data_IF_687032023872
#
_entry.id   IF_687032023872
#
_cell.length_a   1.000
_cell.length_b   1.000
_cell.length_c   1.000
_cell.angle_alpha   90.00
_cell.angle_beta   90.00
_cell.angle_gamma   90.00
#
_symmetry.space_group_name_H-M   'P 1'
#
loop_
_entity.id
_entity.type
_entity.pdbx_description
1 polymer ?
#
# COMPACT_ATOMS: atom_id res chain seq x y z
N UNK A 1 -30.77 15.14 -41.14
CA UNK A 1 -30.50 14.22 -40.83
C UNK A 1 -29.31 14.56 -39.67
N UNK A 2 -30.02 14.54 -38.67
CA UNK A 2 -29.37 15.18 -37.69
C UNK A 2 -27.91 13.81 -36.86
N UNK A 3 -27.08 14.30 -37.23
CA UNK A 3 -25.73 14.14 -36.61
C UNK A 3 -25.69 13.69 -34.80
N UNK A 4 -26.24 12.33 -34.39
CA UNK A 4 -25.98 11.60 -32.63
C UNK A 4 -24.29 12.04 -32.73
N UNK A 5 -24.25 12.64 -31.89
CA UNK A 5 -23.41 13.26 -30.96
C UNK A 5 -23.16 11.85 -30.20
N UNK A 6 -22.42 10.82 -30.19
CA UNK A 6 -21.90 9.71 -29.24
C UNK A 6 -21.70 10.10 -27.80
N UNK A 7 -22.70 10.17 -26.82
CA UNK A 7 -22.38 10.39 -24.99
C UNK A 7 -21.27 9.16 -25.03
N UNK A 8 -20.30 10.10 -24.54
CA UNK A 8 -19.03 9.30 -24.00
C UNK A 8 -19.46 8.53 -22.52
N UNK A 9 -19.79 7.72 -22.37
CA UNK A 9 -19.80 7.13 -20.96
C UNK A 9 -18.83 6.88 -20.06
N UNK A 10 -18.96 7.70 -19.54
CA UNK A 10 -18.10 8.31 -18.29
C UNK A 10 -18.09 7.11 -17.26
N UNK A 11 -17.51 5.64 -17.38
CA UNK A 11 -17.21 4.57 -16.69
C UNK A 11 -16.56 5.40 -15.20
N UNK A 12 -17.33 5.25 -14.19
CA UNK A 12 -17.10 5.69 -13.11
C UNK A 12 -15.55 5.40 -13.05
N UNK A 13 -14.84 6.40 -12.82
CA UNK A 13 -13.79 6.12 -12.73
C UNK A 13 -13.57 5.83 -11.07
N UNK A 14 -13.23 4.22 -10.70
CA UNK A 14 -12.92 3.88 -9.38
C UNK A 14 -11.68 4.34 -8.85
N UNK A 15 -12.01 5.51 -8.09
CA UNK A 15 -10.84 6.06 -7.61
C UNK A 15 -10.77 5.40 -5.67
N UNK A 16 -9.85 4.70 -5.64
CA UNK A 16 -9.67 4.72 -4.02
C UNK A 16 -10.23 5.48 -2.92
N UNK A 17 -10.16 5.17 -1.88
CA UNK A 17 -11.09 6.10 -0.98
C UNK A 17 -10.14 6.29 0.50
N UNK A 18 -9.00 5.68 0.04
CA UNK A 18 -8.06 5.50 1.49
C UNK A 18 -7.82 7.08 1.93
N UNK A 19 -8.32 7.41 3.22
CA UNK A 19 -8.14 8.53 4.19
C UNK A 19 -7.03 7.98 5.02
N UNK A 20 -6.40 9.22 5.73
CA UNK A 20 -5.40 8.93 7.19
C UNK A 20 -5.55 10.26 7.60
N UNK A 21 -5.02 9.82 9.26
CA UNK A 21 -4.76 11.18 9.97
C UNK A 21 -3.34 11.56 10.77
N UNK A 22 -3.01 11.98 11.11
CA UNK A 22 -1.49 11.92 12.10
C UNK A 22 -2.16 12.55 13.15
N UNK A 23 -1.68 11.97 14.31
CA UNK A 23 -2.01 11.98 15.67
C UNK A 23 -0.60 12.47 16.09
N UNK A 24 -1.13 13.76 16.71
CA UNK A 24 -0.23 14.70 16.73
C UNK A 24 -0.44 15.23 18.40
N UNK A 25 0.85 15.60 18.93
CA UNK A 25 0.90 16.35 20.68
C UNK A 25 0.51 17.84 20.37
N UNK A 26 -0.43 18.34 21.26
CA UNK A 26 -0.86 19.63 21.30
C UNK A 26 0.21 20.43 21.50
N UNK A 27 1.17 20.21 22.01
CA UNK A 27 2.29 21.00 22.10
C UNK A 27 3.95 19.90 21.92
N UNK A 28 4.35 19.98 20.72
CA UNK A 28 4.76 18.95 20.09
C UNK A 28 6.71 19.25 20.76
N UNK A 29 7.35 18.56 20.74
CA UNK A 29 9.03 18.79 20.65
C UNK A 29 9.04 18.80 20.09
N UNK A 30 10.74 19.42 19.19
CA UNK A 30 11.49 19.40 18.11
C UNK A 30 11.68 18.64 17.55
N UNK A 31 11.89 16.96 17.94
CA UNK A 31 11.84 15.69 17.02
C UNK A 31 10.36 15.40 16.79
N UNK A 32 9.14 15.73 17.70
CA UNK A 32 7.61 15.44 16.61
C UNK A 32 7.20 15.85 16.23
N UNK A 33 7.76 17.12 16.26
CA UNK A 33 7.40 18.41 14.55
C UNK A 33 8.60 18.16 13.72
N UNK A 34 9.71 17.47 13.74
CA UNK A 34 10.49 16.76 12.52
C UNK A 34 9.41 15.35 12.00
N UNK A 35 9.12 14.26 12.76
CA UNK A 35 8.21 13.39 12.72
C UNK A 35 7.86 14.12 11.84
N UNK A 36 6.70 14.52 11.72
CA UNK A 36 5.37 15.15 11.52
C UNK A 36 6.02 15.72 9.81
N UNK A 37 6.78 16.23 10.00
CA UNK A 37 6.89 17.19 8.72
C UNK A 37 7.30 15.91 7.73
N UNK A 38 8.78 15.07 8.17
CA UNK A 38 8.83 13.97 7.32
C UNK A 38 7.64 12.77 6.73
N UNK A 39 6.44 12.49 7.87
CA UNK A 39 5.53 11.62 7.79
C UNK A 39 4.48 12.24 6.77
N UNK A 40 4.22 13.73 6.87
CA UNK A 40 2.89 14.14 6.06
C UNK A 40 2.80 13.61 4.39
N UNK A 41 3.93 14.12 4.01
CA UNK A 41 4.22 14.15 2.59
C UNK A 41 4.58 13.34 2.06
N UNK A 42 4.97 11.71 2.96
CA UNK A 42 5.13 10.54 2.44
C UNK A 42 3.73 9.30 2.50
N UNK A 43 2.77 9.74 3.39
CA UNK A 43 1.47 9.66 3.60
C UNK A 43 0.91 9.82 2.90
N UNK A 44 1.30 11.44 2.79
CA UNK A 44 0.00 11.65 1.20
C UNK A 44 0.48 11.00 -0.20
N UNK A 45 1.58 11.33 -0.41
CA UNK A 45 1.92 10.79 -1.59
C UNK A 45 1.51 8.93 -1.54
N UNK A 46 1.47 8.32 -0.57
CA UNK A 46 1.08 6.81 -0.88
C UNK A 46 -0.03 6.65 -0.88
N UNK A 47 -0.98 7.61 -0.14
CA UNK A 47 -2.49 7.46 0.06
C UNK A 47 -2.99 8.19 -1.31
N UNK A 48 -1.98 8.98 -2.34
CA UNK A 48 -2.70 9.69 -3.18
C UNK A 48 -2.50 8.53 -4.58
N UNK A 49 -1.00 8.11 -4.61
CA UNK A 49 -1.59 6.67 -5.14
C UNK A 49 -1.82 5.74 -4.93
N UNK A 50 -1.98 5.24 -4.27
CA UNK A 50 -3.59 4.21 -3.73
C UNK A 50 -4.93 4.33 -4.47
N UNK A 51 -5.75 5.69 -4.09
CA UNK A 51 -6.43 6.43 -4.58
C UNK A 51 -6.66 6.92 -6.35
N UNK A 52 -5.18 6.95 -6.60
CA UNK A 52 -5.19 6.67 -8.39
C UNK A 52 -5.35 6.16 -9.24
N UNK A 53 -4.63 4.78 -8.52
CA UNK A 53 -4.56 3.16 -8.90
C UNK A 53 -5.11 2.30 -8.62
N UNK A 54 -5.79 2.40 -7.79
CA UNK A 54 -6.57 1.38 -7.17
C UNK A 54 -8.14 1.23 -6.87
N UNK A 55 -8.74 0.87 -6.69
CA UNK A 55 -10.53 0.91 -5.78
C UNK A 55 -10.38 0.97 -4.38
N UNK A 56 -9.65 0.83 -3.65
CA UNK A 56 -9.33 -0.14 -1.91
C UNK A 56 -9.84 1.69 -1.39
N UNK A 57 -10.82 1.04 0.06
CA UNK A 57 -11.23 2.16 0.72
C UNK A 57 -10.73 1.40 2.18
N UNK A 58 -10.11 2.56 3.19
CA UNK A 58 -9.25 2.39 4.24
C UNK A 58 -9.34 3.73 5.39
N UNK A 59 -10.02 3.68 6.62
CA UNK A 59 -9.61 4.51 6.89
C UNK A 59 -8.23 4.69 8.25
N UNK A 60 -7.26 5.21 7.80
CA UNK A 60 -5.88 4.69 8.76
C UNK A 60 -5.22 6.19 9.46
N UNK A 61 -5.53 5.81 10.58
CA UNK A 61 -4.67 6.52 11.84
C UNK A 61 -2.95 6.32 11.84
N UNK A 62 -1.85 7.42 11.84
CA UNK A 62 -0.88 7.19 11.83
C UNK A 62 -0.30 7.90 13.28
N UNK A 63 0.35 6.93 13.45
CA UNK A 63 1.38 7.43 14.90
C UNK A 63 2.55 7.57 14.55
N UNK A 64 3.22 8.98 15.59
CA UNK A 64 5.11 8.31 15.60
C UNK A 64 5.43 7.53 16.87
N UNK A 65 5.94 7.09 16.57
CA UNK A 65 6.25 6.05 18.38
C UNK A 65 7.89 5.84 18.60
N UNK A 66 8.38 6.67 19.10
CA UNK A 66 10.09 6.61 18.75
C UNK A 66 10.79 5.38 18.90
N UNK A 67 10.11 4.37 19.87
CA UNK A 67 10.35 3.07 20.19
C UNK A 67 10.20 2.30 19.43
N UNK A 68 9.41 2.31 18.24
CA UNK A 68 9.40 1.24 16.97
C UNK A 68 10.98 1.84 15.70
N UNK A 69 11.92 0.86 15.46
CA UNK A 69 12.88 0.80 15.12
C UNK A 69 12.86 1.22 13.73
N UNK A 70 11.35 1.28 13.03
CA UNK A 70 11.38 1.00 11.52
C UNK A 70 9.91 1.80 11.53
N UNK A 71 8.62 0.98 10.92
CA UNK A 71 7.30 1.45 10.68
C UNK A 71 6.34 0.15 10.85
N UNK A 72 5.27 -0.14 11.08
CA UNK A 72 4.44 -1.10 11.72
C UNK A 72 3.27 -0.54 10.54
N UNK A 73 2.10 -1.34 10.57
CA UNK A 73 0.88 -1.64 10.10
C UNK A 73 0.28 -2.32 10.52
N UNK A 74 -1.28 -2.09 10.97
CA UNK A 74 -1.95 -3.14 11.44
C UNK A 74 -3.25 -3.44 10.79
N UNK A 75 -3.97 -4.36 10.36
CA UNK A 75 -5.38 -4.70 9.93
C UNK A 75 -6.52 -3.61 10.45
N UNK A 76 -6.46 -3.15 11.59
CA UNK A 76 -7.44 -2.23 11.78
C UNK A 76 -7.04 -1.25 12.05
N UNK A 77 -6.14 -0.31 10.78
CA UNK A 77 -5.85 0.69 10.40
C UNK A 77 -4.81 1.75 10.40
N UNK A 78 -4.29 1.08 11.72
CA UNK A 78 -3.08 1.76 12.67
C UNK A 78 -1.68 1.92 11.79
N UNK A 79 -1.19 2.74 11.67
CA UNK A 79 0.40 2.77 11.01
C UNK A 79 1.25 3.13 12.80
N UNK A 80 2.35 2.82 12.75
CA UNK A 80 3.17 3.59 13.47
C UNK A 80 5.04 3.83 12.79
N UNK A 81 5.18 5.04 12.96
CA UNK A 81 6.45 5.13 12.43
C UNK A 81 7.22 5.69 13.61
N UNK A 82 8.51 5.22 13.51
CA UNK A 82 9.80 5.70 14.56
C UNK A 82 10.72 6.15 13.77
N UNK A 83 11.33 5.24 13.35
CA UNK A 83 12.83 5.75 12.43
C UNK A 83 12.61 6.74 11.29
N UNK A 84 13.58 7.65 11.22
CA UNK A 84 13.62 8.61 10.21
C UNK A 84 13.83 8.36 9.08
N UNK A 85 14.84 7.47 8.59
CA UNK A 85 15.02 6.57 7.42
C UNK A 85 13.86 6.27 6.66
N UNK A 86 12.91 6.01 7.65
CA UNK A 86 11.83 5.19 7.38
C UNK A 86 10.66 5.90 7.28
N UNK A 87 10.63 7.47 7.10
CA UNK A 87 9.26 8.05 7.28
C UNK A 87 9.22 8.95 5.63
N UNK A 88 9.19 7.45 4.82
CA UNK A 88 9.26 7.75 3.15
C UNK A 88 8.25 7.32 2.38
N UNK A 89 7.48 7.30 1.25
CA UNK A 89 6.51 7.22 0.33
C UNK A 89 6.49 5.46 -0.03
N UNK A 90 8.14 5.07 0.53
CA UNK A 90 7.95 3.41 0.08
C UNK A 90 8.04 2.86 1.59
N UNK A 91 8.02 3.03 2.15
CA UNK A 91 7.52 2.85 3.53
C UNK A 91 5.97 2.69 3.52
N UNK A 92 5.47 4.33 3.50
CA UNK A 92 4.50 4.40 3.23
C UNK A 92 3.22 3.36 2.83
N UNK A 93 3.74 3.02 1.51
CA UNK A 93 3.16 2.06 0.67
C UNK A 93 2.98 0.89 0.96
N UNK A 94 4.30 0.16 1.54
CA UNK A 94 4.36 -0.68 2.07
C UNK A 94 3.47 -1.12 3.62
N UNK A 95 3.42 -0.19 4.80
CA UNK A 95 2.83 -0.16 5.34
C UNK A 95 1.18 -0.24 5.22
N UNK A 96 0.66 0.67 4.36
CA UNK A 96 -0.68 0.62 4.02
C UNK A 96 -1.46 -0.37 3.37
N UNK A 97 -0.25 -1.38 2.61
CA UNK A 97 -0.45 -2.79 2.38
C UNK A 97 -0.74 -3.76 3.51
N UNK A 98 -0.10 -3.73 4.78
CA UNK A 98 -0.10 -4.29 5.83
C UNK A 98 -1.60 -3.94 6.73
N UNK A 99 -2.39 -2.20 6.50
CA UNK A 99 -3.38 -2.47 7.09
C UNK A 99 -4.76 -2.46 6.08
N UNK A 100 -4.02 -2.97 4.63
CA UNK A 100 -5.31 -3.42 3.67
C UNK A 100 -5.57 -5.14 4.22
N UNK A 101 -4.43 -5.91 4.55
CA UNK A 101 -4.04 -7.25 4.75
C UNK A 101 -3.15 -8.02 4.82
N UNK A 102 -2.10 -7.79 3.94
CA UNK A 102 -1.17 -8.01 3.97
C UNK A 102 -0.02 -8.16 4.74
N UNK A 103 -0.04 -9.95 5.23
CA UNK A 103 0.71 -10.47 6.21
C UNK A 103 -0.32 -10.00 7.31
N UNK A 104 -1.33 -9.51 7.38
CA UNK A 104 -2.27 -9.12 9.15
C UNK A 104 -3.62 -9.77 8.85
N UNK A 105 -3.91 -10.10 7.67
CA UNK A 105 -5.25 -10.67 7.68
C UNK A 105 -5.32 -11.95 7.47
N UNK A 106 -6.49 -12.48 8.20
CA UNK A 106 -6.34 -14.10 8.34
C UNK A 106 -6.85 -15.21 6.73
N UNK A 107 -7.09 -14.37 5.88
CA UNK A 107 -6.92 -15.26 4.61
C UNK A 107 -5.61 -14.94 3.64
N UNK A 108 -4.38 -14.35 4.48
CA UNK A 108 -2.67 -14.46 3.90
C UNK A 108 -2.16 -15.83 4.38
N UNK A 109 -2.50 -16.53 5.14
CA UNK A 109 -1.69 -18.09 4.94
C UNK A 109 -2.69 -19.07 4.13
N UNK A 110 -3.73 -18.67 3.58
CA UNK A 110 -5.04 -19.50 3.00
C UNK A 110 -4.23 -18.91 1.18
N UNK A 111 -3.37 -17.64 1.13
CA UNK A 111 -3.56 -17.65 -0.13
C UNK A 111 -2.14 -17.99 -0.15
N UNK A 112 -1.33 -19.03 0.11
CA UNK A 112 -0.19 -19.91 0.24
C UNK A 112 1.21 -19.14 0.86
N UNK A 113 0.97 -18.01 1.66
CA UNK A 113 1.73 -17.14 2.53
C UNK A 113 2.69 -18.05 3.35
N UNK A 114 4.13 -17.84 3.40
CA UNK A 114 4.53 -19.48 3.90
C UNK A 114 5.43 -20.05 2.71
N UNK A 115 5.35 -19.40 1.27
CA UNK A 115 5.73 -20.03 0.04
C UNK A 115 5.65 -19.18 -1.23
N UNK A 116 4.94 -20.09 -2.22
CA UNK A 116 4.09 -19.02 -3.20
C UNK A 116 2.62 -18.86 -2.84
N UNK A 117 2.85 -17.09 -3.48
CA UNK A 117 1.20 -16.91 -3.60
C UNK A 117 0.46 -17.63 -4.24
N UNK A 118 -0.66 -17.96 -4.10
CA UNK A 118 -1.54 -18.79 -5.20
C UNK A 118 -2.85 -18.19 -5.87
N UNK A 119 -3.19 -16.49 -5.23
CA UNK A 119 -4.05 -15.70 -5.97
C UNK A 119 -4.30 -15.38 -7.44
N UNK A 120 -4.78 -16.04 -8.31
CA UNK A 120 -4.90 -15.64 -9.39
C UNK A 120 -4.84 -14.38 -10.24
N UNK A 121 -5.35 -13.19 -9.46
CA UNK A 121 -5.25 -12.41 -10.44
C UNK A 121 -3.97 -11.45 -9.97
N UNK A 122 -3.15 -11.71 -8.90
CA UNK A 122 -1.93 -10.97 -8.72
C UNK A 122 -1.20 -11.80 -9.44
N UNK A 123 -1.02 -12.63 -9.57
CA UNK A 123 0.04 -13.77 -10.37
C UNK A 123 -0.33 -13.75 -11.73
N UNK A 124 -1.46 -13.72 -12.22
CA UNK A 124 -1.73 -12.59 -13.48
C UNK A 124 -0.82 -11.60 -14.07
N UNK A 125 -1.32 -10.53 -12.52
CA UNK A 125 -0.18 -9.45 -13.23
C UNK A 125 0.97 -9.40 -12.92
N UNK A 126 1.72 -10.40 -12.08
CA UNK A 126 3.03 -10.38 -11.85
C UNK A 126 3.99 -10.85 -13.36
N UNK A 127 3.07 -11.88 -13.99
CA UNK A 127 3.39 -12.18 -15.30
C UNK A 127 3.07 -11.49 -16.51
N UNK A 128 2.25 -10.34 -16.48
CA UNK A 128 2.40 -9.14 -17.56
C UNK A 128 4.08 -8.28 -17.48
N UNK A 129 3.97 -8.43 -15.88
CA UNK A 129 5.47 -7.33 -15.95
C UNK A 129 6.92 -8.28 -15.64
N UNK A 130 6.78 -9.37 -15.14
CA UNK A 130 8.26 -9.67 -15.52
C UNK A 130 8.37 -11.25 -16.30
N UNK A 131 7.15 -11.62 -16.85
CA UNK A 131 7.02 -12.15 -18.04
C UNK A 131 6.43 -13.93 -17.54
N UNK A 132 6.25 -14.70 -18.32
CA UNK A 132 4.89 -15.69 -18.22
C UNK A 132 4.97 -16.93 -16.75
N UNK A 133 6.41 -16.75 -16.37
CA UNK A 133 7.14 -17.79 -15.20
C UNK A 133 6.84 -17.05 -14.06
N UNK A 134 6.88 -16.18 -14.08
CA UNK A 134 6.77 -15.20 -12.87
C UNK A 134 6.01 -15.61 -11.56
N UNK A 135 6.52 -15.33 -10.39
CA UNK A 135 5.85 -15.78 -9.18
C UNK A 135 5.57 -15.05 -8.25
N UNK A 136 5.07 -15.12 -7.47
CA UNK A 136 4.82 -14.10 -6.74
C UNK A 136 4.89 -14.98 -4.82
N UNK A 137 6.17 -14.51 -4.50
CA UNK A 137 6.88 -15.11 -3.08
C UNK A 137 5.69 -14.51 -2.26
N UNK A 138 5.84 -15.32 -1.00
CA UNK A 138 5.64 -14.28 0.22
C UNK A 138 5.83 -15.04 1.47
N UNK A 139 6.36 -14.51 2.70
CA UNK A 139 6.44 -14.99 4.05
C UNK A 139 5.32 -14.62 4.91
N UNK A 140 5.56 -14.79 6.23
CA UNK A 140 4.38 -14.83 7.20
C UNK A 140 4.08 -13.55 7.31
N UNK A 141 4.91 -12.32 6.63
CA UNK A 141 4.10 -10.97 6.97
C UNK A 141 4.66 -10.52 5.27
N UNK A 142 5.01 -10.70 4.08
CA UNK A 142 5.95 -9.52 3.67
C UNK A 142 5.66 -10.65 1.93
N UNK A 143 5.40 -9.92 0.72
CA UNK A 143 5.68 -10.88 -0.51
C UNK A 143 6.92 -10.07 -1.05
N UNK A 144 7.44 -10.44 -2.36
CA UNK A 144 8.06 -10.44 -3.14
C UNK A 144 7.95 -11.30 -4.51
N UNK A 145 7.96 -9.92 -6.03
CA UNK A 145 8.52 -8.98 -6.07
C UNK A 145 7.66 -8.20 -5.66
N UNK A 146 7.58 -6.74 -5.42
CA UNK A 146 7.21 -5.42 -5.42
C UNK A 146 6.55 -5.40 -4.38
N UNK A 147 6.86 -6.08 -3.21
CA UNK A 147 6.56 -5.96 -1.78
C UNK A 147 6.69 -4.42 -1.64
N UNK A 148 7.95 -4.00 -1.70
CA UNK A 148 8.28 -2.82 -1.10
C UNK A 148 9.30 -2.92 0.32
N UNK A 149 9.77 -3.72 0.48
CA UNK A 149 10.19 -4.10 1.77
C UNK A 149 11.68 -3.78 2.12
N UNK A 150 12.48 -3.14 0.83
CA UNK A 150 13.70 -2.34 1.30
C UNK A 150 13.65 -1.37 0.30
N UNK A 151 14.79 -0.28 0.04
CA UNK A 151 14.86 1.02 -0.25
C UNK A 151 15.54 0.92 -1.44
N UNK A 152 16.03 -0.49 -1.85
CA UNK A 152 16.98 -0.59 -3.40
C UNK A 152 15.43 -1.09 -4.20
N UNK A 153 14.23 -1.56 -3.46
CA UNK A 153 12.96 -1.59 -4.53
C UNK A 153 12.32 -0.55 -4.69
N UNK A 154 12.57 0.33 -4.15
CA UNK A 154 11.95 1.39 -4.81
C UNK A 154 12.28 2.15 -5.96
N UNK A 155 11.09 2.05 -6.95
CA UNK A 155 10.84 3.25 -8.42
C UNK A 155 9.68 3.72 -8.54
N UNK A 156 9.16 4.65 -9.04
CA UNK A 156 7.92 4.85 -9.58
C UNK A 156 7.15 3.52 -10.15
N UNK A 157 7.82 3.09 -11.17
CA UNK A 157 7.50 2.06 -11.60
C UNK A 157 7.20 0.95 -10.21
N UNK A 158 8.05 0.90 -9.66
CA UNK A 158 7.54 -0.42 -8.56
C UNK A 158 6.94 0.26 -7.69
N UNK A 159 6.29 1.60 -7.36
CA UNK A 159 5.86 1.94 -5.85
C UNK A 159 4.17 1.60 -7.47
N UNK A 160 3.95 2.29 -8.61
CA UNK A 160 2.49 1.74 -9.05
C UNK A 160 2.07 0.46 -9.08
N UNK A 161 3.47 -0.55 -9.46
CA UNK A 161 2.68 -2.12 -9.87
C UNK A 161 2.57 -2.76 -7.91
N UNK A 162 3.36 -2.16 -7.29
CA UNK A 162 2.72 -2.38 -5.81
C UNK A 162 1.53 -2.06 -5.23
N UNK A 163 0.84 -1.25 -5.33
CA UNK A 163 -1.11 -0.64 -5.38
C UNK A 163 -1.56 -1.65 -6.38
N UNK A 164 -0.71 -1.85 -7.47
CA UNK A 164 -2.02 -2.69 -8.23
C UNK A 164 -2.23 -4.67 -7.86
N UNK A 165 -0.55 -4.45 -7.59
CA UNK A 165 -0.62 -5.91 -7.03
C UNK A 165 -1.33 -6.06 -5.44
N UNK A 166 -1.13 -4.94 -4.60
CA UNK A 166 -2.41 -5.48 -3.36
C UNK A 166 -3.51 -5.28 -4.07
N UNK A 167 -4.10 -4.52 -4.69
CA UNK A 167 -5.36 -4.36 -5.17
C UNK A 167 -6.14 -5.49 -5.76
N UNK A 168 -5.20 -6.77 -6.52
CA UNK A 168 -5.34 -7.61 -7.02
C UNK A 168 -5.25 -8.97 -5.86
N UNK A 169 -4.29 -8.46 -5.06
CA UNK A 169 -4.77 -9.67 -4.04
C UNK A 169 -6.00 -9.48 -3.13
N UNK A 170 -6.09 -8.51 -2.94
CA UNK A 170 -7.61 -7.94 -2.05
C UNK A 170 -8.89 -9.00 -3.47
N UNK A 171 -8.67 -8.50 -4.45
CA UNK A 171 -9.84 -9.59 -5.02
C UNK A 171 -9.52 -10.85 -5.56
N UNK A 172 -8.45 -11.22 -5.18
CA UNK A 172 -8.25 -12.90 -4.89
C UNK A 172 -8.44 -13.07 -3.31
N UNK A 173 -8.89 -12.13 -2.21
CA UNK A 173 -10.06 -12.80 -1.46
C UNK A 173 -9.02 -12.39 0.46
N UNK A 174 -8.39 -11.32 0.13
CA UNK A 174 -7.15 -10.91 1.13
C UNK A 174 -8.11 -10.36 2.20
#
# INVERSE_FOLDING_TARGET
MQSQTAQVDSGDVRQGTITWTLVRASNPTADQQEAYDLITPAMDAAVARYNNLGDLSKNITVHYDPNVPTADGNINGTIRFGGRAYMNERTSLHEISHTIGVGTSGSWGSLGCGGTYNGAQATALVREYDGQDAVINCDGQHFWPYGLNQDSEFSQTNADRHVEIVEAMVRDGL
#
